data_IF_001334191978
#
_entry.id   IF_001334191978
#
_cell.length_a   1.000
_cell.length_b   1.000
_cell.length_c   1.000
_cell.angle_alpha   90.00
_cell.angle_beta   90.00
_cell.angle_gamma   90.00
#
_symmetry.space_group_name_H-M   'P 1'
#
loop_
_entity.id
_entity.type
_entity.pdbx_description
1 polymer ?
#
# COMPACT_ATOMS: atom_id res chain seq x y z
N UNK A 1 -21.24 -9.69 -43.85
CA UNK A 1 -21.96 -10.02 -41.88
C UNK A 1 -20.62 -9.78 -41.66
N UNK A 2 -20.79 -8.74 -40.91
CA UNK A 2 -20.02 -8.64 -39.40
C UNK A 2 -19.67 -9.30 -38.18
N UNK A 3 -18.53 -9.73 -38.07
CA UNK A 3 -18.05 -10.78 -37.87
C UNK A 3 -17.91 -9.49 -36.13
N UNK A 4 -18.21 -9.98 -34.57
CA UNK A 4 -18.61 -8.94 -33.66
C UNK A 4 -16.80 -9.28 -33.12
N UNK A 5 -16.76 -7.60 -32.64
CA UNK A 5 -15.74 -7.58 -32.16
C UNK A 5 -15.86 -8.46 -30.55
N UNK A 6 -14.51 -9.09 -30.11
CA UNK A 6 -14.66 -9.58 -28.71
C UNK A 6 -13.51 -8.90 -27.90
N UNK A 7 -13.69 -8.27 -26.84
CA UNK A 7 -13.12 -8.43 -25.65
C UNK A 7 -12.59 -7.04 -25.19
N UNK A 8 -12.98 -5.64 -24.76
CA UNK A 8 -13.02 -4.56 -24.48
C UNK A 8 -13.17 -4.50 -22.54
N UNK A 9 -13.83 -5.29 -22.44
CA UNK A 9 -14.96 -5.22 -20.94
C UNK A 9 -13.51 -6.17 -19.71
N UNK A 10 -12.59 -6.77 -20.23
CA UNK A 10 -11.93 -7.64 -19.23
C UNK A 10 -10.95 -6.61 -18.57
N UNK A 11 -10.53 -5.72 -19.13
CA UNK A 11 -9.19 -5.29 -18.74
C UNK A 11 -9.94 -3.83 -17.37
N UNK A 12 -10.66 -3.52 -17.69
CA UNK A 12 -11.05 -2.77 -16.24
C UNK A 12 -11.77 -2.87 -15.18
N UNK A 13 -11.89 -4.20 -15.06
CA UNK A 13 -12.30 -4.97 -13.30
C UNK A 13 -10.95 -4.98 -12.88
N UNK A 14 -9.97 -5.91 -13.44
CA UNK A 14 -8.40 -6.48 -13.02
C UNK A 14 -7.93 -4.94 -12.11
N UNK A 15 -8.08 -4.12 -13.03
CA UNK A 15 -6.98 -3.02 -12.16
C UNK A 15 -7.67 -2.24 -10.65
N UNK A 16 -9.05 -2.18 -11.81
CA UNK A 16 -9.83 -1.38 -10.15
C UNK A 16 -9.40 -2.52 -9.17
N UNK A 17 -9.72 -3.69 -8.80
CA UNK A 17 -9.57 -4.71 -7.91
C UNK A 17 -7.98 -4.43 -7.04
N UNK A 18 -7.28 -4.79 -8.16
CA UNK A 18 -5.75 -4.32 -7.79
C UNK A 18 -5.32 -3.21 -6.85
N UNK A 19 -5.95 -1.97 -7.60
CA UNK A 19 -5.97 -0.61 -6.35
C UNK A 19 -6.84 -0.73 -5.38
N UNK A 20 -7.83 -1.18 -5.38
CA UNK A 20 -8.82 -1.52 -3.23
C UNK A 20 -7.64 -2.33 -3.05
N UNK A 21 -7.35 -3.14 -2.95
CA UNK A 21 -6.56 -4.30 -2.66
C UNK A 21 -4.97 -3.67 -2.29
N UNK A 22 -4.62 -2.83 -2.86
CA UNK A 22 -3.23 -1.76 -2.45
C UNK A 22 -3.60 -0.80 -1.47
N UNK A 23 -4.76 0.13 -1.67
CA UNK A 23 -5.48 0.78 -0.65
C UNK A 23 -5.56 0.31 1.09
N UNK A 24 -6.25 -1.21 0.65
CA UNK A 24 -6.34 -1.74 1.85
C UNK A 24 -4.85 -2.35 2.47
N UNK A 25 -4.03 -2.52 1.97
CA UNK A 25 -2.64 -2.68 2.27
C UNK A 25 -1.95 -1.21 2.67
N UNK A 26 -1.98 -0.24 2.35
CA UNK A 26 -1.60 1.06 2.80
C UNK A 26 -2.63 1.38 4.11
N UNK A 27 -3.96 1.15 4.15
CA UNK A 27 -4.48 1.34 5.91
C UNK A 27 -4.00 0.99 6.40
N UNK A 28 -3.70 -0.82 6.00
CA UNK A 28 -3.40 -1.52 7.67
C UNK A 28 -2.12 -1.53 7.74
N UNK A 29 -0.96 -0.05 6.80
CA UNK A 29 0.29 -0.01 7.34
C UNK A 29 0.30 1.29 8.41
N UNK A 30 -0.74 2.41 7.89
CA UNK A 30 -0.96 3.77 8.63
C UNK A 30 -1.67 3.05 10.40
N UNK A 31 -2.31 2.01 10.48
CA UNK A 31 -3.47 1.19 11.33
C UNK A 31 -2.11 0.51 11.95
N UNK A 32 -0.91 0.21 11.53
CA UNK A 32 0.22 -0.38 12.31
C UNK A 32 0.56 0.42 13.59
N UNK A 33 0.35 1.85 13.38
CA UNK A 33 0.83 2.87 14.01
C UNK A 33 0.03 3.29 15.21
N UNK A 34 0.21 2.96 16.35
CA UNK A 34 -0.18 3.32 17.73
C UNK A 34 -0.21 4.79 18.63
N UNK A 35 -0.96 5.12 19.29
CA UNK A 35 -0.43 6.51 20.17
C UNK A 35 0.59 5.85 21.20
N UNK A 36 1.14 4.93 21.52
CA UNK A 36 2.00 4.42 22.27
C UNK A 36 3.01 4.55 21.29
N UNK A 37 3.03 3.90 19.95
CA UNK A 37 4.32 3.52 19.10
C UNK A 37 4.01 4.41 17.83
N UNK A 38 4.56 5.97 18.15
CA UNK A 38 4.46 6.95 16.72
C UNK A 38 5.57 6.50 15.92
N UNK A 39 6.72 5.57 16.10
CA UNK A 39 7.70 5.30 15.39
C UNK A 39 8.02 3.96 15.13
N UNK A 40 7.90 3.38 13.98
CA UNK A 40 8.13 1.91 13.56
C UNK A 40 9.24 1.78 12.60
N UNK A 41 10.19 1.05 12.93
CA UNK A 41 10.76 0.37 11.69
C UNK A 41 9.99 -0.02 10.76
N UNK A 42 11.09 -0.44 9.77
CA UNK A 42 10.33 -1.70 8.52
C UNK A 42 9.78 -2.94 8.74
N UNK A 43 10.70 -3.18 9.75
CA UNK A 43 10.41 -4.52 10.76
C UNK A 43 9.50 -4.73 11.54
N UNK A 44 9.27 -3.31 12.19
CA UNK A 44 7.93 -3.77 12.92
C UNK A 44 6.78 -3.36 12.27
N UNK A 45 6.74 -2.41 11.46
CA UNK A 45 5.53 -2.70 10.14
C UNK A 45 4.81 -3.82 9.69
N UNK A 46 6.58 -4.58 9.12
CA UNK A 46 5.91 -5.84 8.55
C UNK A 46 5.66 -6.85 9.30
N UNK A 47 5.95 -7.05 10.61
CA UNK A 47 5.80 -7.94 11.95
C UNK A 47 3.68 -7.43 12.40
N UNK A 48 3.95 -6.36 12.27
CA UNK A 48 2.38 -6.01 12.18
C UNK A 48 0.97 -6.19 11.24
N UNK A 49 1.32 -5.91 10.72
CA UNK A 49 0.55 -6.31 9.21
C UNK A 49 0.65 -7.22 8.10
N UNK A 50 2.04 -8.16 8.32
CA UNK A 50 2.40 -9.23 8.09
C UNK A 50 2.28 -9.26 6.22
N UNK A 51 2.73 -7.68 5.62
CA UNK A 51 3.04 -7.28 4.62
C UNK A 51 4.64 -7.87 4.79
N UNK A 52 5.09 -8.04 2.99
CA UNK A 52 6.23 -7.97 2.34
C UNK A 52 7.04 -6.93 2.74
N UNK A 53 8.15 -6.81 2.92
CA UNK A 53 9.00 -5.11 3.37
C UNK A 53 9.35 -4.79 2.15
N UNK A 54 9.26 -5.35 0.47
CA UNK A 54 9.13 -5.06 -0.35
C UNK A 54 7.77 -3.92 -0.73
N UNK A 55 7.15 -4.54 -0.48
CA UNK A 55 5.27 -3.85 -0.60
C UNK A 55 4.95 -2.93 0.05
N UNK A 56 5.66 -3.38 1.45
CA UNK A 56 5.89 -1.37 2.59
C UNK A 56 6.40 -0.62 1.93
N UNK A 57 7.53 -0.76 1.41
CA UNK A 57 8.66 0.13 1.16
C UNK A 57 7.61 0.72 -0.18
N UNK A 58 7.57 -0.29 -1.21
CA UNK A 58 6.41 0.76 -2.34
C UNK A 58 5.05 1.51 -1.94
N UNK A 59 4.82 0.81 -0.80
CA UNK A 59 3.32 2.06 -0.61
C UNK A 59 4.00 2.98 0.55
N UNK A 60 4.87 2.77 1.40
CA UNK A 60 5.45 3.84 1.98
C UNK A 60 5.49 4.82 1.00
N UNK A 61 6.67 4.89 -0.28
CA UNK A 61 6.91 5.69 -0.73
C UNK A 61 5.89 6.44 -1.81
N UNK A 62 4.82 5.73 -1.28
CA UNK A 62 3.41 6.93 -1.97
C UNK A 62 2.81 7.48 -0.89
N UNK A 63 2.79 6.75 0.48
CA UNK A 63 2.09 7.37 1.93
C UNK A 63 3.01 9.02 1.92
N UNK A 64 4.58 8.39 1.86
CA UNK A 64 4.75 9.97 1.82
C UNK A 64 4.83 11.00 0.85
N UNK A 65 4.39 10.83 -0.34
CA UNK A 65 4.29 11.74 -1.37
C UNK A 65 3.13 12.26 -1.01
N UNK A 66 2.09 11.51 -0.19
CA UNK A 66 0.96 11.73 0.05
C UNK A 66 0.70 12.96 1.45
N UNK A 67 2.13 12.70 1.67
CA UNK A 67 2.41 13.56 3.42
C UNK A 67 1.51 12.64 4.35
N UNK A 68 1.45 11.26 4.15
CA UNK A 68 0.25 10.47 4.72
C UNK A 68 1.59 9.87 6.16
N UNK A 69 2.92 9.89 5.59
CA UNK A 69 3.48 8.95 6.46
C UNK A 69 5.35 9.45 6.38
N UNK A 70 5.71 9.37 6.77
CA UNK A 70 7.30 10.13 6.96
C UNK A 70 8.39 9.35 7.23
N UNK A 71 9.91 9.56 6.76
CA UNK A 71 10.42 8.80 7.35
C UNK A 71 11.69 9.54 8.30
N UNK A 72 11.89 9.18 9.00
CA UNK A 72 12.68 9.82 10.24
C UNK A 72 14.42 9.72 10.24
N UNK A 73 15.03 10.15 10.27
CA UNK A 73 16.37 10.20 10.05
C UNK A 73 17.21 8.71 10.91
N UNK A 74 16.66 8.63 11.59
CA UNK A 74 16.87 7.12 12.02
C UNK A 74 16.40 5.69 11.46
N UNK A 75 15.84 5.93 10.13
CA UNK A 75 15.55 5.02 9.22
C UNK A 75 13.93 4.56 9.75
N UNK A 76 13.37 5.15 10.99
CA UNK A 76 12.15 4.60 11.28
C UNK A 76 11.01 5.57 10.45
N UNK A 77 9.68 4.86 10.31
CA UNK A 77 9.10 5.80 9.86
C UNK A 77 7.72 6.15 11.01
N UNK A 78 6.67 7.42 10.87
CA UNK A 78 6.07 7.49 11.50
C UNK A 78 4.81 8.56 10.69
#
# INVERSE_FOLDING_TARGET
>A
MDSPSKSADGEIDRTSADGVAALDRAIAILDAFTTDDRSLSLAEIAARTGLYKSTILRLANSLMRGRLLERLDNGRYR
#
